data_IF_853054024048
#
_entry.id   IF_853054024048
#
_cell.length_a   1.000
_cell.length_b   1.000
_cell.length_c   1.000
_cell.angle_alpha   90.00
_cell.angle_beta   90.00
_cell.angle_gamma   90.00
#
_symmetry.space_group_name_H-M   'P 1'
#
loop_
_entity.id
_entity.type
_entity.pdbx_description
1 polymer ?
#
# COMPACT_ATOMS: atom_id res chain seq x y z
N UNK A 1 -2.22 4.26 15.60
CA UNK A 1 -0.82 4.78 16.22
C UNK A 1 -0.23 4.72 17.01
N UNK A 2 -0.67 3.91 18.37
CA UNK A 2 -0.50 3.97 19.90
C UNK A 2 0.53 2.58 19.33
N UNK A 3 -0.22 1.40 18.60
CA UNK A 3 1.10 0.44 18.71
C UNK A 3 2.35 0.63 17.63
N UNK A 4 2.49 1.62 17.36
CA UNK A 4 3.76 2.01 16.55
C UNK A 4 4.43 2.83 16.91
N UNK A 5 3.82 3.49 18.08
CA UNK A 5 4.82 4.20 18.95
C UNK A 5 5.43 3.77 19.45
N UNK A 6 4.61 2.40 20.45
CA UNK A 6 5.35 1.15 21.56
C UNK A 6 6.12 0.47 21.06
N UNK A 7 6.11 0.26 19.61
CA UNK A 7 7.13 -0.91 18.54
C UNK A 7 8.57 0.16 18.86
N UNK A 8 8.43 1.20 18.26
CA UNK A 8 9.91 2.29 18.16
C UNK A 8 10.24 2.43 19.26
N UNK A 9 9.22 3.03 20.21
CA UNK A 9 10.29 3.48 21.49
C UNK A 9 10.99 1.74 22.29
N UNK A 10 10.19 0.71 21.94
CA UNK A 10 10.71 -0.68 22.02
C UNK A 10 12.46 -0.88 21.35
N UNK A 11 12.07 -0.63 20.49
CA UNK A 11 13.17 -0.77 19.37
C UNK A 11 14.06 0.01 19.66
N UNK A 12 14.23 1.39 19.90
CA UNK A 12 15.61 2.41 20.56
C UNK A 12 15.32 1.26 21.92
N UNK A 13 14.50 1.19 22.73
CA UNK A 13 15.05 0.49 24.05
C UNK A 13 15.70 -0.18 24.35
N UNK A 14 15.98 -1.03 23.26
CA UNK A 14 16.34 -2.65 22.93
C UNK A 14 17.53 -2.22 21.77
N UNK A 15 18.36 -1.03 21.55
CA UNK A 15 18.69 -0.76 20.16
C UNK A 15 19.03 -1.99 19.28
N UNK A 16 17.76 -1.69 18.74
CA UNK A 16 17.72 -2.71 17.73
C UNK A 16 17.91 -1.51 16.17
N UNK A 17 19.05 -2.27 15.32
CA UNK A 17 19.89 -1.62 14.55
C UNK A 17 18.83 -0.91 13.54
N UNK A 18 17.69 -1.26 12.84
CA UNK A 18 16.66 -0.62 11.97
C UNK A 18 15.06 -1.27 12.33
N UNK A 19 14.68 -0.49 12.49
CA UNK A 19 12.96 -0.57 12.50
C UNK A 19 12.35 -0.21 10.64
N UNK A 20 11.40 -0.75 10.25
CA UNK A 20 11.19 0.12 8.74
C UNK A 20 9.84 -0.17 9.17
N UNK A 21 8.98 0.79 8.99
CA UNK A 21 7.50 0.87 9.33
C UNK A 21 6.87 0.70 7.79
N UNK A 22 5.71 0.02 7.72
CA UNK A 22 4.79 -0.40 6.48
C UNK A 22 3.88 0.97 6.46
N UNK A 23 3.44 1.74 5.21
CA UNK A 23 2.69 2.83 5.25
C UNK A 23 2.29 2.56 3.63
N UNK A 24 1.41 3.51 2.99
CA UNK A 24 0.87 2.92 1.92
C UNK A 24 0.58 4.31 0.97
N UNK A 25 0.38 4.82 0.07
CA UNK A 25 0.26 5.83 -1.06
C UNK A 25 -0.75 6.38 -0.57
N UNK A 26 -1.82 5.96 0.06
CA UNK A 26 -2.97 6.45 0.58
C UNK A 26 -2.80 7.33 1.61
N UNK A 27 -1.62 7.07 2.68
CA UNK A 27 -0.92 8.13 3.24
C UNK A 27 -0.52 9.85 2.88
N UNK A 28 -0.53 9.95 1.52
CA UNK A 28 0.11 11.47 0.92
C UNK A 28 -1.36 12.24 0.95
N UNK A 29 -2.68 11.72 0.61
CA UNK A 29 -3.74 11.97 0.42
C UNK A 29 -4.51 11.39 1.33
N UNK A 30 -4.56 11.57 2.31
CA UNK A 30 -5.72 10.48 3.09
C UNK A 30 -7.07 11.38 3.10
N UNK A 31 -8.03 10.52 2.72
CA UNK A 31 -9.37 10.88 2.42
C UNK A 31 -10.30 9.89 3.25
N UNK A 32 -9.08 8.67 4.14
CA UNK A 32 -10.34 8.27 4.79
C UNK A 32 -9.87 7.71 6.08
N UNK A 33 -10.17 7.05 7.06
CA UNK A 33 -9.41 6.97 8.01
C UNK A 33 -8.37 6.08 8.28
N UNK A 34 -8.15 4.90 7.44
CA UNK A 34 -7.23 4.28 7.24
C UNK A 34 -5.87 5.18 6.56
N UNK A 35 -6.00 5.87 5.64
CA UNK A 35 -5.04 6.76 5.00
C UNK A 35 -4.59 7.96 5.97
N UNK A 36 -5.94 8.53 6.87
CA UNK A 36 -5.23 9.27 7.83
C UNK A 36 -4.53 8.61 9.30
N UNK A 37 -4.49 7.69 9.72
CA UNK A 37 -4.47 6.99 10.61
C UNK A 37 -2.78 6.46 9.76
N UNK A 38 -2.20 5.97 8.68
CA UNK A 38 -1.01 6.21 8.64
C UNK A 38 -0.18 7.74 7.67
N UNK A 39 -0.68 8.20 7.64
CA UNK A 39 0.18 9.88 7.46
C UNK A 39 0.19 10.48 9.23
N UNK A 40 -0.68 9.70 9.87
CA UNK A 40 -0.19 10.45 11.52
C UNK A 40 0.96 9.08 11.74
N UNK A 41 1.20 7.77 11.24
CA UNK A 41 2.43 7.50 11.74
C UNK A 41 3.12 7.39 11.38
N UNK A 42 3.93 8.18 9.66
CA UNK A 42 4.80 8.53 8.95
C UNK A 42 5.24 9.87 9.92
N UNK A 43 4.19 10.99 10.17
CA UNK A 43 4.95 11.88 11.17
C UNK A 43 5.12 11.74 12.37
N UNK A 44 4.55 10.77 12.80
CA UNK A 44 5.18 10.55 14.36
C UNK A 44 6.66 9.28 13.90
N UNK A 45 6.56 8.54 12.95
CA UNK A 45 8.25 8.03 12.30
C UNK A 45 9.07 8.95 12.27
N UNK A 46 8.74 10.25 11.30
CA UNK A 46 9.80 11.25 11.65
C UNK A 46 10.49 11.80 12.52
N UNK A 47 9.09 12.42 13.55
CA UNK A 47 9.18 13.07 14.67
C UNK A 47 10.26 12.32 15.47
N UNK A 48 9.53 10.96 15.61
CA UNK A 48 10.80 9.86 16.52
C UNK A 48 12.67 9.73 15.94
N UNK A 49 12.73 9.75 14.90
CA UNK A 49 13.60 9.36 13.88
C UNK A 49 14.43 11.17 14.20
N UNK A 50 13.63 11.90 13.65
CA UNK A 50 14.64 13.32 14.43
C UNK A 50 14.87 13.43 16.09
N UNK A 51 14.32 12.94 17.33
CA UNK A 51 14.42 13.46 18.78
C UNK A 51 15.62 12.06 18.61
N UNK A 52 15.38 11.28 18.10
CA UNK A 52 16.33 9.96 18.29
C UNK A 52 17.39 9.74 17.01
N UNK A 53 18.03 11.02 16.58
CA UNK A 53 18.71 11.14 15.91
C UNK A 53 20.31 10.58 16.57
N UNK A 54 20.52 10.81 17.89
CA UNK A 54 22.31 10.55 18.04
C UNK A 54 21.72 8.70 18.83
N UNK A 55 21.12 8.28 18.15
CA UNK A 55 20.54 6.79 18.70
C UNK A 55 21.00 5.39 18.01
N UNK A 56 21.20 4.31 18.12
CA UNK A 56 22.02 3.72 16.95
C UNK A 56 21.06 2.92 16.32
N UNK A 57 19.50 3.17 16.82
CA UNK A 57 18.57 3.04 16.02
C UNK A 57 18.05 3.74 14.76
N UNK A 58 18.21 2.85 13.29
CA UNK A 58 17.68 3.69 12.59
C UNK A 58 16.15 3.38 11.84
N UNK A 59 15.24 4.62 12.14
CA UNK A 59 13.76 4.37 11.72
C UNK A 59 13.47 4.95 10.72
N UNK A 60 12.72 4.04 9.69
CA UNK A 60 12.42 4.50 8.35
C UNK A 60 11.19 4.05 7.74
N UNK A 61 10.60 4.59 6.94
CA UNK A 61 10.01 4.01 6.27
C UNK A 61 9.13 3.52 5.04
N UNK A 62 8.28 2.72 4.12
CA UNK A 62 8.01 2.25 3.08
C UNK A 62 6.69 2.78 3.00
N UNK A 63 6.60 3.14 1.65
CA UNK A 63 5.05 3.25 0.99
C UNK A 63 5.11 2.34 0.38
N UNK A 64 4.07 1.88 -0.25
CA UNK A 64 2.86 0.45 -0.88
C UNK A 64 2.02 1.47 -1.89
N UNK A 65 2.05 0.55 -2.98
CA UNK A 65 0.75 0.91 -3.78
C UNK A 65 -0.04 0.08 -3.42
N UNK A 66 -1.28 -0.57 -4.53
CA UNK A 66 -1.93 -1.89 -3.88
C UNK A 66 -1.06 -3.02 -4.31
N UNK A 67 -1.13 -3.63 -3.53
CA UNK A 67 -0.20 -4.90 -3.82
C UNK A 67 -1.07 -6.05 -4.58
N UNK A 68 -0.46 -6.25 -5.85
CA UNK A 68 -1.69 -7.16 -6.60
C UNK A 68 -1.80 -8.52 -6.03
N UNK A 69 -2.91 -8.97 -6.39
CA UNK A 69 -3.66 -10.34 -5.38
C UNK A 69 -3.48 -10.00 -3.94
N UNK A 70 -3.56 -9.10 -3.21
CA UNK A 70 -3.89 -9.03 -1.93
C UNK A 70 -5.14 -9.57 -1.75
N UNK A 71 -5.75 -9.93 0.02
CA UNK A 71 -6.53 -9.80 0.17
C UNK A 71 -7.76 -9.03 0.11
N UNK A 72 -8.79 -9.12 -0.61
CA UNK A 72 -10.06 -8.23 -0.49
C UNK A 72 -10.09 -6.89 -2.02
N UNK A 73 -8.55 -7.11 -2.48
CA UNK A 73 -8.36 -6.23 -3.53
C UNK A 73 -9.10 -6.64 -4.78
N UNK A 74 -9.27 -5.68 -5.82
CA UNK A 74 -9.85 -5.27 -6.34
C UNK A 74 -9.40 -6.91 -7.62
N UNK A 75 -8.34 -7.17 -7.90
CA UNK A 75 -7.92 -8.27 -8.63
C UNK A 75 -8.73 -9.37 -8.20
N UNK A 76 -8.66 -9.97 -6.88
CA UNK A 76 -9.25 -11.31 -6.67
C UNK A 76 -11.03 -11.33 -6.77
N UNK A 77 -11.14 -10.00 -6.61
CA UNK A 77 -13.09 -9.81 -6.70
C UNK A 77 -12.93 -9.97 -8.06
N UNK A 78 -12.53 -9.90 -9.04
CA UNK A 78 -12.97 -9.64 -10.44
C UNK A 78 -13.21 -11.55 -11.08
N UNK A 79 -11.41 -11.54 -10.60
CA UNK A 79 -11.20 -13.12 -11.20
C UNK A 79 -12.30 -14.00 -10.24
N UNK A 80 -13.14 -14.10 -8.88
CA UNK A 80 -13.98 -14.12 -8.65
C UNK A 80 -15.66 -14.47 -9.31
N UNK A 81 -15.80 -12.94 -9.86
CA UNK A 81 -16.65 -12.68 -10.66
C UNK A 81 -16.56 -13.13 -11.59
N UNK A 82 -15.46 -13.02 -12.59
CA UNK A 82 -15.21 -13.22 -14.32
C UNK A 82 -15.42 -15.33 -14.06
N UNK A 83 -15.08 -16.24 -13.19
CA UNK A 83 -15.06 -17.34 -12.95
C UNK A 83 -16.60 -17.82 -12.65
N UNK A 84 -17.53 -17.15 -11.82
CA UNK A 84 -18.49 -17.42 -11.83
C UNK A 84 -19.72 -16.65 -12.86
N UNK A 85 -18.76 -16.31 -13.87
CA UNK A 85 -19.77 -15.89 -15.23
C UNK A 85 -21.19 -14.66 -14.96
N UNK A 86 -20.37 -13.83 -13.47
CA UNK A 86 -20.83 -12.43 -13.14
C UNK A 86 -20.69 -11.41 -13.65
N UNK A 87 -21.22 -10.64 -13.97
CA UNK A 87 -20.78 -8.81 -14.20
C UNK A 87 -19.72 -8.61 -13.44
N UNK A 88 -18.54 -8.01 -14.22
CA UNK A 88 -17.76 -7.04 -13.38
C UNK A 88 -17.89 -5.72 -13.04
N UNK A 89 -18.31 -5.78 -11.52
CA UNK A 89 -18.60 -3.99 -11.06
C UNK A 89 -17.84 -3.27 -10.83
N UNK A 90 -17.87 -2.43 -11.24
CA UNK A 90 -16.78 -0.80 -11.21
C UNK A 90 -17.79 0.36 -10.89
N UNK A 91 -17.14 0.68 -10.02
CA UNK A 91 -17.76 2.05 -8.80
C UNK A 91 -17.17 3.58 -9.57
N UNK A 92 -16.44 3.61 -10.46
CA UNK A 92 -15.80 4.82 -10.55
C UNK A 92 -14.59 3.90 -11.94
N UNK A 93 -14.64 3.92 -13.47
CA UNK A 93 -14.01 3.35 -14.39
C UNK A 93 -12.68 4.07 -14.56
N UNK A 94 -12.69 5.31 -13.91
CA UNK A 94 -11.57 6.36 -14.16
C UNK A 94 -10.95 6.06 -13.11
N UNK A 95 -11.21 5.52 -11.73
CA UNK A 95 -10.64 5.25 -10.40
C UNK A 95 -9.26 4.64 -10.93
N UNK A 96 -8.06 5.49 -10.51
CA UNK A 96 -6.97 4.60 -10.97
C UNK A 96 -6.01 3.64 -9.58
N UNK A 97 -4.99 2.76 -9.98
CA UNK A 97 -4.58 2.04 -8.54
C UNK A 97 -2.80 1.88 -8.95
N UNK A 98 -1.75 2.33 -8.23
CA UNK A 98 -0.79 1.86 -8.44
C UNK A 98 -0.31 0.43 -8.05
N UNK A 99 0.19 -0.43 -9.10
CA UNK A 99 -0.33 -1.97 -8.99
C UNK A 99 1.57 -2.55 -8.72
N UNK A 100 1.69 -2.60 -7.37
CA UNK A 100 2.75 -3.77 -7.58
C UNK A 100 2.59 -5.00 -6.82
N UNK A 101 4.02 -5.99 -7.68
CA UNK A 101 3.80 -7.07 -7.27
C UNK A 101 3.96 -7.62 -5.94
N UNK A 102 3.95 -8.58 -5.48
CA UNK A 102 4.13 -9.04 -3.59
C UNK A 102 5.41 -9.21 -3.70
N UNK A 103 6.46 -9.39 -4.70
CA UNK A 103 8.07 -9.68 -5.25
C UNK A 103 8.23 -8.01 -5.07
N UNK A 104 7.86 -7.33 -5.75
CA UNK A 104 8.12 -5.83 -5.18
C UNK A 104 7.68 -4.98 -4.13
N UNK A 105 7.10 -5.13 -3.39
CA UNK A 105 6.96 -5.07 -1.98
C UNK A 105 7.90 -5.41 -0.96
N UNK A 106 8.16 -6.52 -0.96
CA UNK A 106 9.31 -7.68 -0.65
C UNK A 106 10.71 -6.83 -0.71
N UNK A 107 11.13 -6.34 -1.80
CA UNK A 107 12.18 -5.82 -2.54
C UNK A 107 12.14 -4.87 -2.35
N UNK A 108 11.49 -3.77 -2.22
CA UNK A 108 11.37 -2.37 -1.41
C UNK A 108 11.66 -2.34 0.32
N UNK A 109 11.59 -3.28 1.04
CA UNK A 109 11.61 -3.61 2.28
C UNK A 109 12.87 -4.28 2.80
N UNK A 110 13.52 -4.69 1.67
CA UNK A 110 14.89 -5.44 2.26
C UNK A 110 16.02 -4.18 1.28
N UNK A 111 15.24 -3.46 0.56
CA UNK A 111 15.96 -2.31 -0.29
C UNK A 111 16.37 -1.37 1.08
N UNK A 112 14.97 -0.40 2.12
CA UNK A 112 14.99 -0.47 2.63
C UNK A 112 15.55 -0.37 4.28
N UNK A 113 15.91 -1.80 4.78
CA UNK A 113 16.72 -2.39 5.35
C UNK A 113 17.83 -2.50 4.87
N UNK A 114 18.50 -1.99 3.92
CA UNK A 114 20.14 -1.81 3.53
C UNK A 114 20.65 -0.85 3.45
N UNK A 115 19.73 -0.21 2.87
CA UNK A 115 19.97 1.55 2.28
C UNK A 115 19.85 2.78 3.16
N UNK A 116 18.74 2.47 4.07
CA UNK A 116 17.78 3.62 4.97
C UNK A 116 18.40 3.91 5.58
N UNK A 117 18.61 5.72 5.73
CA UNK A 117 18.82 6.52 7.05
C UNK A 117 17.94 7.06 7.67
N UNK A 118 18.17 7.75 9.04
CA UNK A 118 17.27 8.05 9.72
C UNK A 118 16.22 9.22 9.19
N UNK A 119 15.01 8.64 9.63
CA UNK A 119 13.88 9.78 9.12
C UNK A 119 13.30 9.46 7.43
N UNK A 120 14.19 8.83 6.92
CA UNK A 120 13.97 7.91 5.47
C UNK A 120 12.49 7.57 4.99
N UNK A 121 11.80 8.11 4.03
CA UNK A 121 10.38 7.29 3.67
C UNK A 121 10.96 6.84 1.89
N UNK A 122 10.93 5.45 1.98
CA UNK A 122 11.20 4.83 0.44
C UNK A 122 9.61 4.39 -0.28
N UNK A 123 9.70 5.21 -1.54
CA UNK A 123 8.23 4.36 -2.32
C UNK A 123 8.99 4.28 -3.86
N UNK A 124 8.42 3.29 -4.16
CA UNK A 124 8.93 2.23 -5.43
C UNK A 124 7.85 3.30 -6.53
N UNK A 125 8.67 3.33 -7.49
CA UNK A 125 7.92 4.15 -8.89
C UNK A 125 7.10 2.64 -9.46
N UNK A 126 5.52 2.57 -9.35
CA UNK A 126 4.66 1.69 -9.71
C UNK A 126 3.81 2.11 -10.59
N UNK A 127 3.60 1.49 -12.15
CA UNK A 127 3.07 1.97 -12.42
C UNK A 127 1.20 1.65 -12.53
N UNK A 128 0.46 2.60 -13.03
CA UNK A 128 -1.01 3.18 -12.54
C UNK A 128 -1.90 2.69 -13.29
N UNK A 129 -2.88 1.59 -12.79
CA UNK A 129 -3.98 1.09 -14.04
C UNK A 129 -5.52 1.61 -13.52
N UNK A 130 -5.94 2.05 -14.42
CA UNK A 130 -7.55 2.48 -14.39
C UNK A 130 -8.04 1.07 -14.11
N UNK A 131 -9.24 1.36 -12.90
CA UNK A 131 -10.10 -0.01 -12.42
C UNK A 131 -10.87 -0.80 -14.24
N UNK A 132 -10.84 0.10 -14.97
CA UNK A 132 -11.63 -0.24 -16.06
C UNK A 132 -10.58 -1.17 -16.91
N UNK A 133 -9.25 -0.99 -17.14
CA UNK A 133 -8.01 -1.51 -17.22
C UNK A 133 -7.95 -2.35 -16.79
N UNK A 134 -7.94 -2.68 -15.62
CA UNK A 134 -7.80 -4.10 -15.18
C UNK A 134 -9.18 -5.19 -15.19
N UNK A 135 -10.57 -4.32 -15.16
CA UNK A 135 -11.45 -5.13 -15.62
C UNK A 135 -11.33 -5.62 -16.86
N UNK A 136 -11.20 -4.85 -17.97
CA UNK A 136 -11.29 -5.25 -19.14
C UNK A 136 -10.09 -6.54 -19.61
N UNK A 137 -8.80 -6.23 -19.28
CA UNK A 137 -7.47 -7.37 -18.77
C UNK A 137 -8.40 -8.84 -18.39
N UNK A 138 -8.83 -8.72 -17.12
CA UNK A 138 -9.26 -9.67 -16.70
C UNK A 138 -10.38 -10.60 -17.28
N UNK A 139 -11.46 -9.44 -18.02
CA UNK A 139 -12.22 -10.11 -18.78
C UNK A 139 -11.84 -10.86 -19.98
N UNK A 140 -10.80 -10.14 -20.66
CA UNK A 140 -10.33 -10.94 -21.73
C UNK A 140 -9.54 -12.28 -21.52
N UNK A 141 -8.98 -12.00 -20.47
CA UNK A 141 -7.99 -14.05 -19.88
C UNK A 141 -9.52 -14.40 -19.77
N UNK A 142 -10.46 -14.35 -19.56
CA UNK A 142 -11.67 -15.45 -19.26
C UNK A 142 -12.65 -15.63 -20.44
N UNK A 143 -11.76 -14.82 -21.45
CA UNK A 143 -12.62 -15.08 -22.94
C UNK A 143 -13.58 -14.13 -23.29
N UNK A 144 -13.93 -13.01 -22.50
CA UNK A 144 -14.31 -12.02 -22.69
C UNK A 144 -16.38 -11.95 -22.84
N UNK A 145 -16.55 -13.10 -21.79
CA UNK A 145 -17.71 -13.32 -21.99
C UNK A 145 -18.52 -12.39 -20.74
N UNK A 146 -18.04 -11.48 -19.81
CA UNK A 146 -19.11 -11.13 -18.46
C UNK A 146 -19.02 -9.62 -18.98
N UNK A 147 -19.57 -9.28 -18.47
CA UNK A 147 -20.56 -7.86 -18.89
C UNK A 147 -19.77 -6.87 -17.76
N UNK A 148 -18.78 -6.02 -18.55
CA UNK A 148 -18.32 -4.68 -17.04
C UNK A 148 -19.55 -3.73 -16.96
N UNK A 149 -20.16 -3.56 -15.67
CA UNK A 149 -21.25 -2.81 -15.34
C UNK A 149 -20.65 -1.60 -14.27
N UNK A 150 -20.75 -0.32 -14.75
CA UNK A 150 -20.57 0.92 -13.81
C UNK A 150 -21.71 0.78 -13.04
N UNK A 151 -21.33 0.89 -11.71
CA UNK A 151 -22.53 1.14 -10.39
C UNK A 151 -22.47 2.38 -9.81
N UNK A 152 -21.53 3.08 -10.29
CA UNK A 152 -21.17 4.39 -9.55
C UNK A 152 -20.66 4.16 -8.24
N UNK A 153 -20.43 5.03 -7.38
CA UNK A 153 -20.09 5.09 -6.00
C UNK A 153 -21.38 5.42 -4.52
N UNK A 154 -21.21 4.44 -4.00
CA UNK A 154 -22.28 4.61 -3.22
C UNK A 154 -22.18 5.73 -2.61
N UNK A 155 -23.60 6.33 -2.06
CA UNK A 155 -23.14 7.42 -0.86
C UNK A 155 -23.07 7.35 0.73
#
# INVERSE_FOLDING_TARGET
SGNSENVINAAIQNQVKKVVILSTDKAVYPINAMGISKAMMEKLMVAKANFSANSKTIICATRYGNVMGSRGSVIPLFINLAKKGKSLTITDPRMTRFMMSLNDSVELVLFAFANAKQGDIYVQKASAATIEDIANVINEIFGNKNKIQIIGTRP
#
